data_IF_694554852253
#
_entry.id   IF_694554852253
#
_cell.length_a   1.000
_cell.length_b   1.000
_cell.length_c   1.000
_cell.angle_alpha   90.00
_cell.angle_beta   90.00
_cell.angle_gamma   90.00
#
_symmetry.space_group_name_H-M   'P 1'
#
loop_
_entity.id
_entity.type
_entity.pdbx_description
1 polymer ?
#
# COMPACT_ATOMS: atom_id res chain seq x y z
N UNK A 1 -13.30 6.87 -12.74
CA UNK A 1 -13.86 5.76 -12.09
C UNK A 1 -15.53 6.11 -11.77
N UNK A 2 -16.06 5.04 -12.00
CA UNK A 2 -17.83 4.81 -11.60
C UNK A 2 -17.34 3.95 -9.75
N UNK A 3 -18.22 5.13 -9.14
CA UNK A 3 -18.51 4.44 -7.77
C UNK A 3 -18.64 2.09 -7.32
N UNK A 4 -18.51 1.99 -8.61
CA UNK A 4 -18.54 0.42 -8.23
C UNK A 4 -17.47 -0.06 -8.33
N UNK A 5 -16.58 0.05 -8.33
CA UNK A 5 -15.29 -0.13 -8.14
C UNK A 5 -14.71 -0.53 -6.98
N UNK A 6 -14.84 0.96 -6.32
CA UNK A 6 -14.71 0.68 -4.53
C UNK A 6 -15.55 0.39 -3.93
N UNK A 7 -17.12 -0.44 -4.14
CA UNK A 7 -17.79 -0.81 -3.48
C UNK A 7 -17.63 -2.59 -3.88
N UNK A 8 -17.13 -2.90 -4.51
CA UNK A 8 -16.75 -4.26 -4.77
C UNK A 8 -14.90 -4.59 -3.38
N UNK A 9 -14.34 -3.72 -3.32
CA UNK A 9 -13.35 -3.83 -2.59
C UNK A 9 -13.28 -4.12 -1.16
N UNK A 10 -12.63 -4.97 -0.56
CA UNK A 10 -12.54 -5.11 0.56
C UNK A 10 -11.81 -3.67 1.92
N UNK A 11 -12.46 -3.36 2.57
CA UNK A 11 -11.98 -1.72 3.22
C UNK A 11 -10.80 -2.91 4.26
N UNK A 12 -9.29 -2.18 4.16
CA UNK A 12 -9.10 -2.45 4.83
C UNK A 12 -8.34 -1.04 5.90
N UNK A 13 -8.13 -1.52 7.18
CA UNK A 13 -7.23 -0.06 8.30
C UNK A 13 -5.91 0.17 7.77
N UNK A 14 -5.64 1.09 7.96
CA UNK A 14 -4.34 1.24 8.25
C UNK A 14 -3.65 0.84 9.32
N UNK A 15 -1.94 0.06 9.52
CA UNK A 15 -1.30 -0.68 10.58
C UNK A 15 -1.93 -1.78 10.90
N UNK A 16 -2.67 -2.51 10.06
CA UNK A 16 -3.34 -3.88 10.23
C UNK A 16 -2.37 -4.45 8.78
N UNK A 17 -2.10 -5.50 9.35
CA UNK A 17 -1.27 -7.13 7.93
C UNK A 17 -2.72 -7.77 7.50
N UNK A 18 -2.44 -7.41 6.55
CA UNK A 18 -3.85 -8.65 5.57
C UNK A 18 -3.14 -9.43 4.56
N UNK A 19 -3.52 -10.55 4.94
CA UNK A 19 -3.11 -11.78 4.17
C UNK A 19 -4.30 -12.58 3.34
N UNK A 20 -3.68 -13.57 2.50
CA UNK A 20 -4.41 -14.06 1.54
C UNK A 20 -4.47 -15.06 0.68
N UNK A 21 -4.99 -15.17 -0.20
CA UNK A 21 -4.21 -16.13 -1.38
C UNK A 21 -4.55 -15.56 -2.96
N UNK A 22 -3.65 -14.74 -3.91
CA UNK A 22 -4.62 -14.56 -5.07
C UNK A 22 -4.34 -15.18 -6.02
N UNK A 23 -5.49 -15.79 -7.09
CA UNK A 23 -5.36 -16.43 -8.55
C UNK A 23 -4.65 -15.68 -9.41
N UNK A 24 -3.06 -15.93 -10.32
CA UNK A 24 -2.39 -14.86 -11.08
C UNK A 24 -3.54 -14.81 -12.07
N UNK A 25 -4.65 -15.00 -12.24
CA UNK A 25 -5.89 -14.79 -13.49
C UNK A 25 -6.41 -13.65 -12.85
N UNK A 26 -6.45 -13.00 -11.90
CA UNK A 26 -7.62 -12.38 -10.90
C UNK A 26 -7.03 -11.09 -10.14
N UNK A 27 -7.47 -10.13 -9.74
CA UNK A 27 -7.00 -9.05 -9.47
C UNK A 27 -8.02 -9.23 -7.62
N UNK A 28 -6.94 -8.67 -6.96
CA UNK A 28 -7.98 -8.82 -5.73
C UNK A 28 -7.74 -7.09 -5.11
N UNK A 29 -8.37 -6.19 -4.69
CA UNK A 29 -9.18 -4.83 -4.52
C UNK A 29 -9.46 -4.92 -3.08
N UNK A 30 -8.48 -3.59 -2.28
CA UNK A 30 -8.50 -3.85 -0.96
C UNK A 30 -8.87 -2.01 -1.22
N UNK A 31 -9.57 -1.41 -0.28
CA UNK A 31 -9.68 0.10 -0.15
C UNK A 31 -9.60 0.42 1.01
N UNK A 32 -8.90 1.55 0.71
CA UNK A 32 -8.56 2.40 2.52
C UNK A 32 -8.74 4.25 2.36
N UNK A 33 -8.94 4.43 3.41
CA UNK A 33 -9.31 5.89 3.56
C UNK A 33 -8.04 7.00 3.67
N UNK A 34 -7.65 7.74 2.60
CA UNK A 34 -6.25 8.36 2.67
C UNK A 34 -6.54 10.01 3.16
N UNK A 35 -5.73 10.41 3.84
CA UNK A 35 -5.74 12.37 4.09
C UNK A 35 -4.41 12.44 3.43
N UNK A 36 -4.46 14.05 2.64
CA UNK A 36 -4.04 14.90 1.81
C UNK A 36 -2.49 14.97 2.66
N UNK A 37 -1.61 14.99 2.03
CA UNK A 37 -0.30 14.97 2.46
C UNK A 37 0.19 13.97 3.54
N UNK A 38 -0.39 12.73 3.98
CA UNK A 38 0.08 11.81 4.62
C UNK A 38 1.03 11.16 3.49
N UNK A 39 2.23 10.15 3.90
CA UNK A 39 3.22 9.05 3.53
C UNK A 39 2.70 8.05 3.97
N UNK A 40 2.44 7.60 3.34
CA UNK A 40 2.74 5.55 3.44
C UNK A 40 3.49 4.72 2.24
N UNK A 41 4.06 3.86 3.58
CA UNK A 41 4.67 2.55 3.11
C UNK A 41 3.77 2.01 2.61
N UNK A 42 3.80 1.22 1.67
CA UNK A 42 3.23 -0.49 1.35
C UNK A 42 4.12 -1.24 1.75
N UNK A 43 4.02 -2.05 2.87
CA UNK A 43 5.35 -2.93 3.55
C UNK A 43 4.90 -4.28 2.96
N UNK A 44 5.40 -5.37 2.47
CA UNK A 44 5.34 -6.43 2.22
C UNK A 44 5.76 -7.47 2.46
N UNK A 45 5.40 -8.53 3.43
CA UNK A 45 5.95 -9.46 3.87
C UNK A 45 6.07 -10.80 2.69
N UNK A 46 5.88 -10.79 1.85
CA UNK A 46 5.75 -12.05 0.54
C UNK A 46 5.66 -11.10 -0.92
N UNK A 47 6.90 -11.64 -1.31
CA UNK A 47 7.29 -11.18 -3.07
C UNK A 47 6.69 -12.20 -4.26
N UNK A 48 5.73 -12.71 -3.61
CA UNK A 48 5.41 -13.66 -4.89
C UNK A 48 3.97 -12.90 -5.58
N UNK A 49 3.45 -11.64 -4.97
CA UNK A 49 2.57 -11.03 -5.75
C UNK A 49 3.07 -9.62 -6.09
N UNK A 50 2.64 -9.19 -6.94
CA UNK A 50 2.43 -7.57 -7.98
C UNK A 50 1.66 -6.95 -7.14
N UNK A 51 1.78 -5.63 -6.29
CA UNK A 51 0.70 -4.45 -5.45
C UNK A 51 0.96 -2.73 -6.99
N UNK A 52 -0.19 -2.31 -6.75
CA UNK A 52 -0.55 -1.40 -7.46
C UNK A 52 -1.31 -0.40 -6.50
N UNK A 53 -1.36 1.21 -6.35
CA UNK A 53 -1.87 1.73 -5.34
C UNK A 53 -2.82 2.73 -6.45
N UNK A 54 -4.19 3.20 -6.37
CA UNK A 54 -4.45 3.96 -7.15
C UNK A 54 -5.39 5.16 -6.31
N UNK A 55 -5.50 6.23 -6.74
CA UNK A 55 -6.55 7.08 -6.23
C UNK A 55 -7.64 7.72 -6.82
N UNK A 56 -8.54 8.34 -5.91
CA UNK A 56 -9.88 8.64 -6.68
C UNK A 56 -10.19 8.80 -7.76
N UNK A 57 -9.55 9.02 -8.77
CA UNK A 57 -9.67 9.12 -9.84
C UNK A 57 -9.07 8.25 -11.11
N UNK A 58 -8.90 6.90 -10.29
CA UNK A 58 -8.06 5.72 -10.82
C UNK A 58 -6.83 6.40 -11.40
N UNK A 59 -5.96 7.41 -11.03
CA UNK A 59 -4.72 7.67 -11.25
C UNK A 59 -3.75 6.92 -10.74
N UNK A 60 -2.61 6.21 -11.09
CA UNK A 60 -1.46 5.69 -10.54
C UNK A 60 -0.88 6.81 -9.61
N UNK A 61 -0.38 6.23 -7.99
CA UNK A 61 -0.66 6.39 -6.85
C UNK A 61 1.75 5.95 -6.75
N UNK A 62 1.43 4.82 -6.80
CA UNK A 62 2.26 3.76 -6.48
C UNK A 62 2.50 2.65 -7.00
N UNK A 63 3.84 1.91 -7.11
CA UNK A 63 4.24 0.62 -7.24
C UNK A 63 4.71 -0.52 -6.23
N UNK A 64 5.06 -1.68 -5.93
CA UNK A 64 5.30 -2.33 -4.84
C UNK A 64 6.65 -1.93 -4.00
N UNK A 65 7.05 -1.01 -3.98
CA UNK A 65 8.55 -0.78 -3.52
C UNK A 65 8.59 0.63 -3.38
N UNK A 66 7.65 1.42 -3.34
CA UNK A 66 7.74 3.18 -3.26
C UNK A 66 6.70 3.61 -1.91
N UNK A 67 7.24 4.26 -0.78
CA UNK A 67 6.86 4.90 -0.32
C UNK A 67 6.26 6.46 -1.07
N UNK A 68 4.45 6.84 -1.02
CA UNK A 68 4.01 7.15 -1.41
C UNK A 68 3.23 8.37 -0.81
N UNK A 69 3.30 10.05 -1.33
CA UNK A 69 2.61 10.83 -0.60
C UNK A 69 0.69 10.57 -1.03
N UNK A 70 -0.52 10.85 -0.30
CA UNK A 70 -1.36 11.22 -0.39
C UNK A 70 -1.79 12.41 -1.05
N UNK A 71 -2.41 12.41 -2.73
CA UNK A 71 -2.20 13.52 -3.20
C UNK A 71 -3.91 14.85 -2.80
N UNK A 72 -4.31 14.08 -2.01
CA UNK A 72 -5.32 14.06 -1.72
C UNK A 72 -6.47 13.98 -1.45
N UNK A 73 -7.57 14.02 -0.29
CA UNK A 73 -8.23 13.18 1.08
C UNK A 73 -8.89 12.20 0.13
N UNK A 74 -9.65 11.22 0.56
CA UNK A 74 -10.56 10.22 -0.07
C UNK A 74 -10.10 9.07 -0.04
N UNK A 75 -10.78 7.81 -0.85
CA UNK A 75 -11.08 6.43 -0.59
C UNK A 75 -9.93 6.49 -1.68
N UNK A 76 -8.78 5.45 -1.59
CA UNK A 76 -7.60 4.95 -2.72
C UNK A 76 -7.65 3.05 -2.34
N UNK A 77 -7.19 2.40 -3.88
CA UNK A 77 -7.01 1.31 -4.10
C UNK A 77 -5.74 0.69 -3.96
N UNK A 78 -5.45 -0.98 -3.20
CA UNK A 78 -4.91 -1.20 -3.48
C UNK A 78 -4.88 -2.36 -4.34
N UNK A 79 -4.47 -2.92 -5.30
CA UNK A 79 -4.78 -3.59 -6.20
C UNK A 79 -3.70 -4.95 -6.18
N UNK A 80 -4.03 -6.21 -6.43
CA UNK A 80 -3.07 -7.54 -5.61
C UNK A 80 -3.28 -8.22 -6.76
N UNK A 81 -2.14 -8.31 -7.70
CA UNK A 81 -2.17 -9.50 -8.61
C UNK A 81 -1.08 -10.74 -8.19
N UNK A 82 -1.45 -12.22 -8.53
CA UNK A 82 -0.03 -13.15 -8.77
C UNK A 82 0.47 -12.49 -9.89
N UNK A 83 1.52 -13.18 -9.92
CA UNK A 83 2.36 -13.13 -11.38
C UNK A 83 2.33 -14.59 -12.08
N UNK A 84 1.50 -14.62 -13.09
CA UNK A 84 1.38 -15.45 -14.05
C UNK A 84 2.63 -16.19 -14.67
N UNK A 85 3.23 -15.01 -15.12
CA UNK A 85 4.97 -15.54 -15.64
C UNK A 85 5.25 -16.73 -15.40
N UNK A 86 5.53 -16.81 -13.85
CA UNK A 86 6.28 -17.57 -12.70
C UNK A 86 5.58 -18.45 -11.98
N UNK A 87 4.27 -18.70 -12.09
CA UNK A 87 3.40 -19.96 -11.20
C UNK A 87 2.13 -19.58 -11.96
N UNK A 88 1.08 -20.89 -11.83
CA UNK A 88 0.14 -20.76 -12.49
C UNK A 88 -1.03 -21.21 -11.59
N UNK A 89 -0.37 -21.03 -10.26
CA UNK A 89 -0.87 -21.79 -9.11
C UNK A 89 -1.47 -20.20 -8.44
N UNK A 90 -2.69 -20.46 -7.53
CA UNK A 90 -2.62 -19.21 -6.24
C UNK A 90 -1.89 -19.23 -5.69
N UNK A 91 -0.89 -17.30 -4.96
CA UNK A 91 0.30 -17.58 -4.31
C UNK A 91 -0.53 -17.03 -3.21
N UNK A 92 -0.07 -16.86 -2.35
CA UNK A 92 -0.10 -16.11 -0.66
C UNK A 92 0.45 -14.91 -1.30
N UNK A 93 -0.29 -13.69 -0.20
CA UNK A 93 -0.21 -12.43 -0.03
C UNK A 93 0.16 -11.77 1.73
N UNK A 94 0.79 -10.79 1.36
CA UNK A 94 0.98 -10.49 3.44
C UNK A 94 1.55 -8.86 2.79
N UNK A 95 0.45 -8.21 3.32
CA UNK A 95 1.14 -6.59 2.78
C UNK A 95 0.31 -5.81 4.30
N UNK A 96 0.89 -4.50 4.25
CA UNK A 96 0.28 -3.77 5.15
C UNK A 96 0.54 -1.91 5.20
N UNK A 97 -0.21 -1.45 5.48
CA UNK A 97 -0.16 0.25 4.82
C UNK A 97 0.02 1.13 6.50
N UNK A 98 0.85 1.14 6.26
CA UNK A 98 1.98 2.12 7.47
C UNK A 98 2.43 3.63 7.15
N UNK A 99 2.21 4.54 7.92
CA UNK A 99 3.31 5.76 8.19
C UNK A 99 4.78 5.54 8.63
N UNK A 100 5.28 6.08 7.58
CA UNK A 100 7.03 5.52 7.80
C UNK A 100 7.32 6.32 9.32
N UNK A 101 8.54 5.10 10.10
CA UNK A 101 8.95 5.47 11.21
C UNK A 101 9.47 6.68 11.52
N UNK A 102 9.28 7.62 11.85
CA UNK A 102 10.24 9.09 11.80
C UNK A 102 11.08 9.10 12.71
N UNK A 103 12.47 7.99 12.28
CA UNK A 103 13.68 8.15 12.85
C UNK A 103 13.90 9.57 13.53
N UNK A 104 13.58 10.07 14.80
CA UNK A 104 14.00 11.67 14.90
C UNK A 104 15.54 11.45 15.21
N UNK A 105 16.50 12.19 14.21
CA UNK A 105 18.27 12.40 14.93
C UNK A 105 17.76 13.50 15.53
N UNK A 106 17.81 13.10 16.64
CA UNK A 106 18.19 14.43 17.81
C UNK A 106 19.56 14.48 17.43
N UNK A 107 19.56 15.96 16.84
CA UNK A 107 21.41 15.96 16.71
C UNK A 107 21.99 16.10 18.48
N UNK A 108 22.93 15.63 19.02
CA UNK A 108 23.06 15.84 20.12
C UNK A 108 23.96 17.27 20.31
N UNK A 109 23.24 18.17 20.99
CA UNK A 109 23.96 19.27 21.02
C UNK A 109 25.66 18.87 21.25
N UNK A 110 26.52 19.43 20.41
CA UNK A 110 27.86 19.16 21.03
C UNK A 110 28.22 20.49 21.91
N UNK A 111 28.08 20.70 22.86
CA UNK A 111 28.43 22.04 23.94
C UNK A 111 29.40 21.54 24.57
N UNK A 112 30.48 21.45 23.97
CA UNK A 112 32.06 21.40 24.50
C UNK A 112 32.54 22.66 24.77
N UNK A 113 32.27 23.77 25.91
CA UNK A 113 32.57 24.32 26.24
C UNK A 113 33.22 24.37 27.90
N UNK A 114 34.63 23.95 27.46
CA UNK A 114 35.60 24.67 28.57
C UNK A 114 37.22 25.34 27.73
#
# INVERSE_FOLDING_TARGET
>A
MSSLDANIATTIDLDTTVEGTVDPSTIELFSFNGTEGQTLVLERELFNSGYTVYGPSNQFIAGSESDFTIPGDGTYLVAVRGFKRFNNQPVDYSFRLEEPVQVQRSTPSAAWRK
#
